data_IF_885687182553
#
_entry.id   IF_885687182553
#
_cell.length_a   1.000
_cell.length_b   1.000
_cell.length_c   1.000
_cell.angle_alpha   90.00
_cell.angle_beta   90.00
_cell.angle_gamma   90.00
#
_symmetry.space_group_name_H-M   'P 1'
#
loop_
_entity.id
_entity.type
_entity.pdbx_description
1 polymer ?
#
# COMPACT_ATOMS: atom_id res chain seq x y z
N UNK A 1 -10.16 10.74 2.98
CA UNK A 1 -9.51 11.67 4.64
C UNK A 1 -8.10 10.86 4.73
N UNK A 2 -8.06 10.05 4.85
CA UNK A 2 -6.98 9.00 5.29
C UNK A 2 -6.63 7.70 4.58
N UNK A 3 -4.75 7.58 4.23
CA UNK A 3 -4.42 7.26 2.97
C UNK A 3 -3.46 6.44 4.16
N UNK A 4 -3.05 4.61 3.55
CA UNK A 4 -2.44 3.89 4.62
C UNK A 4 -1.15 3.96 3.52
N UNK A 5 -0.24 3.95 4.04
CA UNK A 5 1.15 3.41 2.49
C UNK A 5 2.11 2.31 3.67
N UNK A 6 2.07 1.42 2.85
CA UNK A 6 2.85 0.54 3.06
C UNK A 6 4.25 0.31 2.27
N UNK A 7 5.49 -0.94 2.52
CA UNK A 7 6.83 -1.11 1.72
C UNK A 7 6.36 -1.19 0.57
N UNK A 8 6.16 -2.71 0.27
CA UNK A 8 6.00 -3.21 -1.09
C UNK A 8 4.66 -4.28 -1.48
N UNK A 9 4.08 -4.52 -2.65
CA UNK A 9 3.59 -5.93 -2.51
C UNK A 9 3.80 -7.21 -2.21
N UNK A 10 3.15 -7.88 -1.59
CA UNK A 10 3.82 -9.44 -1.05
C UNK A 10 3.66 -10.32 -2.62
N UNK A 11 3.60 -11.38 -2.03
CA UNK A 11 2.89 -12.80 -2.93
C UNK A 11 1.82 -12.62 -3.53
N UNK A 12 0.47 -12.43 -2.79
CA UNK A 12 -0.33 -12.54 -2.75
C UNK A 12 -1.29 -11.23 -3.32
N UNK A 13 -0.46 -10.19 -2.85
CA UNK A 13 -1.08 -8.87 -3.78
C UNK A 13 -0.42 -8.38 -5.03
N UNK A 14 1.12 -9.66 -5.43
CA UNK A 14 1.40 -9.51 -6.67
C UNK A 14 0.26 -10.44 -7.54
N UNK A 15 0.28 -11.51 -7.14
CA UNK A 15 -0.68 -12.24 -7.95
C UNK A 15 -2.06 -11.70 -8.12
N UNK A 16 -2.59 -10.95 -7.01
CA UNK A 16 -4.23 -10.61 -7.87
C UNK A 16 -4.13 -8.79 -8.12
N UNK A 17 -2.88 -8.29 -7.70
CA UNK A 17 -3.14 -6.96 -8.63
C UNK A 17 -3.53 -6.03 -7.28
N UNK A 18 -3.88 -6.55 -6.18
CA UNK A 18 -4.53 -6.00 -5.21
C UNK A 18 -3.93 -5.57 -3.84
N UNK A 19 -3.35 -4.63 -3.25
CA UNK A 19 -2.67 -4.50 -1.88
C UNK A 19 -2.98 -4.75 -0.75
N UNK A 20 -2.63 -5.29 -0.13
CA UNK A 20 -2.70 -5.98 1.35
C UNK A 20 -3.82 -6.81 1.24
N UNK A 21 -3.71 -8.04 0.37
CA UNK A 21 -4.86 -8.98 0.66
C UNK A 21 -4.53 -9.95 1.04
N UNK A 22 -3.02 -10.41 1.34
CA UNK A 22 -2.62 -11.46 2.58
C UNK A 22 -2.67 -11.03 3.68
N UNK A 23 -1.99 -12.16 4.67
CA UNK A 23 -2.36 -12.08 6.16
C UNK A 23 -2.01 -10.59 6.98
N UNK A 24 -1.09 -10.10 6.32
CA UNK A 24 -1.09 -8.69 6.71
C UNK A 24 -2.31 -7.37 6.35
N UNK A 25 -2.52 -7.92 5.32
CA UNK A 25 -3.72 -7.14 4.35
C UNK A 25 -5.25 -7.21 5.46
N UNK A 26 -5.22 -8.67 5.32
CA UNK A 26 -6.28 -8.94 6.66
C UNK A 26 -6.37 -8.35 7.80
N UNK A 27 -5.18 -8.45 8.51
CA UNK A 27 -4.79 -7.59 9.65
C UNK A 27 -5.11 -6.00 9.36
N UNK A 28 -4.01 -5.05 8.60
CA UNK A 28 -4.76 -3.98 8.56
C UNK A 28 -6.16 -3.88 8.04
N UNK A 29 -6.94 -4.18 7.05
CA UNK A 29 -8.56 -4.49 7.31
C UNK A 29 -9.24 -4.17 8.82
N UNK A 30 -8.88 -5.27 9.41
CA UNK A 30 -9.44 -5.35 10.92
C UNK A 30 -9.14 -4.01 11.82
N UNK A 31 -8.12 -3.40 11.78
CA UNK A 31 -7.70 -1.73 12.50
C UNK A 31 -8.54 -1.14 11.73
N UNK A 32 -8.46 -1.44 10.30
CA UNK A 32 -9.54 0.06 9.61
C UNK A 32 -11.18 -0.49 10.50
N UNK A 33 -11.24 -1.84 10.18
CA UNK A 33 -12.54 -1.73 10.69
C UNK A 33 -12.90 -1.32 12.60
N UNK A 34 -11.71 -2.13 13.16
CA UNK A 34 -11.89 -1.42 14.58
C UNK A 34 -11.61 -0.11 14.71
N UNK A 35 -11.11 0.65 14.14
CA UNK A 35 -11.07 2.58 14.06
C UNK A 35 -13.11 2.91 13.66
N UNK A 36 -13.83 1.97 13.50
CA UNK A 36 -15.17 2.52 12.39
C UNK A 36 -15.12 3.03 11.16
N UNK A 37 -13.90 2.61 10.04
CA UNK A 37 -14.03 2.63 8.99
C UNK A 37 -14.27 1.24 8.21
N UNK A 38 -14.74 1.49 7.40
CA UNK A 38 -14.41 0.35 5.91
C UNK A 38 -12.95 0.54 4.97
N UNK A 39 -12.50 -0.47 4.46
CA UNK A 39 -11.72 -0.32 3.68
C UNK A 39 -11.65 0.21 2.17
N UNK A 40 -13.25 0.26 1.43
CA UNK A 40 -13.52 1.40 0.64
C UNK A 40 -13.44 3.25 1.09
N UNK A 41 -13.57 3.00 1.92
CA UNK A 41 -13.74 4.45 2.81
C UNK A 41 -12.48 4.82 2.71
N UNK A 42 -11.29 4.20 2.49
CA UNK A 42 -9.40 4.98 3.00
C UNK A 42 -8.89 4.47 1.66
N UNK A 43 -7.87 4.57 1.30
CA UNK A 43 -6.84 4.73 0.13
C UNK A 43 -5.89 3.73 0.74
N UNK A 44 -5.20 3.02 -0.11
CA UNK A 44 -4.49 1.91 0.40
C UNK A 44 -3.47 1.71 -0.70
N UNK A 45 -2.21 2.36 -0.65
CA UNK A 45 -0.82 1.95 -1.44
C UNK A 45 0.24 1.31 -0.81
N UNK A 46 1.23 1.63 -1.19
CA UNK A 46 2.70 0.79 -0.83
C UNK A 46 3.55 2.44 -1.27
N UNK A 47 4.65 2.31 -1.15
CA UNK A 47 5.76 3.02 -2.15
C UNK A 47 5.99 2.20 -3.26
N UNK A 48 6.89 0.68 -2.99
CA UNK A 48 6.52 0.94 -3.92
C UNK A 48 5.44 -0.03 -5.00
N UNK A 49 5.40 -0.53 -6.36
CA UNK A 49 4.48 -0.43 -6.99
C UNK A 49 4.37 -2.59 -7.14
N UNK A 50 5.64 -2.77 -7.07
CA UNK A 50 6.36 -4.21 -8.09
C UNK A 50 6.80 -4.91 -6.52
N UNK A 51 6.40 -6.64 -6.67
CA UNK A 51 7.18 -7.33 -5.34
C UNK A 51 8.65 -7.25 -5.80
N UNK A 52 9.44 -7.18 -4.81
CA UNK A 52 10.55 -7.39 -4.41
C UNK A 52 11.08 -8.86 -4.82
N UNK A 53 12.38 -9.65 -5.45
CA UNK A 53 12.49 -10.83 -5.72
C UNK A 53 12.44 -11.02 -4.10
N UNK A 54 11.86 -12.24 -3.59
CA UNK A 54 11.75 -12.94 -2.51
C UNK A 54 11.04 -12.60 -1.49
N UNK A 55 10.04 -11.51 -1.42
CA UNK A 55 9.80 -10.18 -0.77
C UNK A 55 11.16 -9.67 0.43
N UNK A 56 12.14 -9.42 -0.12
CA UNK A 56 13.10 -8.30 0.58
C UNK A 56 12.67 -7.11 0.11
N UNK A 57 13.16 -6.25 1.04
CA UNK A 57 13.13 -4.80 1.49
C UNK A 57 13.19 -4.22 0.03
N UNK A 58 13.11 -3.10 -0.32
CA UNK A 58 12.83 -2.60 -1.51
C UNK A 58 14.28 -1.94 -1.22
N UNK A 59 15.25 -1.72 -2.13
CA UNK A 59 16.26 -0.72 -2.74
C UNK A 59 16.32 0.66 -3.11
N UNK A 60 17.07 1.67 -2.46
CA UNK A 60 17.27 3.06 -2.57
C UNK A 60 16.75 3.69 -4.10
N UNK A 61 17.35 2.79 -5.02
CA UNK A 61 16.87 3.17 -6.14
C UNK A 61 15.92 3.01 -6.78
N UNK A 62 15.17 1.56 -6.21
CA UNK A 62 14.02 0.99 -6.41
C UNK A 62 12.76 1.48 -6.03
N UNK A 63 13.20 2.62 -4.86
CA UNK A 63 12.12 3.43 -4.16
C UNK A 63 12.08 4.50 -4.70
N UNK A 64 13.21 5.05 -5.02
CA UNK A 64 13.58 6.12 -5.90
C UNK A 64 12.94 6.32 -7.41
N UNK A 65 12.92 5.43 -7.70
CA UNK A 65 12.33 4.81 -9.40
C UNK A 65 10.54 5.19 -9.15
N UNK A 66 10.11 4.48 -7.88
CA UNK A 66 8.80 4.06 -7.70
C UNK A 66 7.64 5.23 -7.36
N UNK A 67 8.58 6.24 -6.36
CA UNK A 67 8.10 7.35 -5.39
C UNK A 67 7.44 8.25 -6.41
N UNK A 68 7.73 9.09 -7.46
CA UNK A 68 7.02 9.63 -8.43
C UNK A 68 5.22 9.26 -8.02
N UNK A 69 5.11 7.74 -8.50
CA UNK A 69 3.72 7.37 -9.01
C UNK A 69 2.77 7.29 -7.52
N UNK A 70 3.44 7.11 -6.65
CA UNK A 70 3.30 7.53 -5.05
C UNK A 70 2.39 8.97 -4.34
N UNK A 71 3.58 9.97 -5.08
CA UNK A 71 3.30 11.14 -5.12
C UNK A 71 2.46 11.82 -5.59
N UNK A 72 2.31 11.14 -6.78
CA UNK A 72 0.98 11.29 -7.83
C UNK A 72 -0.22 11.12 -7.14
N UNK A 73 -0.28 9.80 -6.68
CA UNK A 73 -1.35 9.23 -5.97
C UNK A 73 -1.79 10.79 -4.71
N UNK A 74 -0.69 11.04 -3.89
CA UNK A 74 -0.83 12.12 -2.76
C UNK A 74 -1.41 13.06 -3.58
N UNK A 75 -0.92 13.54 -4.65
CA UNK A 75 -1.48 14.50 -5.24
C UNK A 75 -3.06 15.00 -5.74
N UNK A 76 -3.12 13.85 -6.25
CA UNK A 76 -4.77 13.48 -6.69
C UNK A 76 -5.86 13.20 -5.34
N UNK A 77 -5.33 12.60 -4.68
CA UNK A 77 -6.08 11.79 -3.46
C UNK A 77 -6.36 13.01 -2.13
N UNK A 78 -5.19 13.65 -2.12
CA UNK A 78 -5.23 15.00 -0.73
C UNK A 78 -5.73 14.54 0.03
N UNK A 79 -5.26 12.97 1.05
CA UNK A 79 -5.69 12.98 1.89
C UNK A 79 -5.56 14.08 3.14
N UNK A 80 -6.17 14.29 4.27
CA UNK A 80 -5.90 14.61 5.08
C UNK A 80 -4.52 13.97 6.15
N UNK A 81 -4.47 12.94 6.33
CA UNK A 81 -3.58 12.35 7.18
C UNK A 81 -3.05 11.47 6.34
#
# INVERSE_FOLDING_TARGET
DLMFVGEAPGRDEDQQGEPFVGPAGQLLTKIIEAIGLTRDQVYIANVIKCRPPQNRNPELDEVQTCAPFLFQQLDVIRPRV
#
